data_IF_454377112542
#
_entry.id   IF_454377112542
#
_cell.length_a   1.000
_cell.length_b   1.000
_cell.length_c   1.000
_cell.angle_alpha   90.00
_cell.angle_beta   90.00
_cell.angle_gamma   90.00
#
_symmetry.space_group_name_H-M   'P 1'
#
loop_
_entity.id
_entity.type
_entity.pdbx_description
1 polymer ?
#
# COMPACT_ATOMS: atom_id res chain seq x y z
N UNK A 1 8.88 8.68 0.04
CA UNK A 1 8.05 8.03 0.60
C UNK A 1 7.66 8.12 1.82
N UNK A 2 6.36 7.67 2.31
CA UNK A 2 5.83 8.20 3.37
C UNK A 2 4.86 7.04 4.00
N UNK A 3 4.91 6.44 5.11
CA UNK A 3 4.12 5.11 5.60
C UNK A 3 3.29 5.82 7.15
N UNK A 4 1.98 5.70 6.55
CA UNK A 4 1.10 5.80 7.88
C UNK A 4 1.39 5.32 8.69
N UNK A 5 0.65 5.41 10.11
CA UNK A 5 1.04 4.81 11.61
C UNK A 5 0.04 3.64 11.50
N UNK A 6 -0.95 3.62 10.59
CA UNK A 6 -1.81 2.01 10.64
C UNK A 6 -1.27 0.60 9.60
N UNK A 7 -0.11 1.71 8.59
CA UNK A 7 0.54 0.82 7.42
C UNK A 7 1.51 -0.03 8.31
N UNK A 8 2.29 1.16 9.68
CA UNK A 8 3.30 0.41 9.85
C UNK A 8 2.36 -0.85 11.40
N UNK A 9 1.81 -0.32 11.62
CA UNK A 9 1.12 -1.60 12.64
C UNK A 9 0.98 -2.55 12.02
N UNK A 10 -0.25 -2.60 10.75
CA UNK A 10 -0.28 -3.59 9.95
C UNK A 10 0.39 -4.34 9.70
N UNK A 11 2.41 -3.88 9.28
CA UNK A 11 3.06 -4.90 9.09
C UNK A 11 3.27 -5.46 10.21
N UNK A 12 3.06 -5.17 11.39
CA UNK A 12 3.19 -6.31 12.82
C UNK A 12 2.44 -7.78 12.38
N UNK A 13 1.14 -7.60 12.25
CA UNK A 13 1.28 -8.61 11.79
C UNK A 13 0.74 -9.80 10.68
N UNK A 14 1.89 -9.45 9.87
CA UNK A 14 2.71 -9.86 8.71
C UNK A 14 3.68 -10.41 9.16
N UNK A 15 3.71 -12.02 8.45
CA UNK A 15 5.55 -12.48 9.01
C UNK A 15 6.45 -11.87 8.48
N UNK A 16 7.88 -11.90 9.39
CA UNK A 16 9.36 -11.23 8.99
C UNK A 16 9.42 -11.27 7.64
N UNK A 17 9.67 -12.55 7.08
CA UNK A 17 9.72 -12.76 5.31
C UNK A 17 8.91 -11.96 4.19
N UNK A 18 7.82 -11.92 4.56
CA UNK A 18 6.90 -11.32 3.81
C UNK A 18 7.12 -9.83 3.87
N UNK A 19 7.05 -9.53 4.94
CA UNK A 19 7.22 -7.94 5.45
C UNK A 19 8.47 -7.35 4.64
N UNK A 20 9.50 -7.78 4.61
CA UNK A 20 10.66 -7.37 4.38
C UNK A 20 10.53 -7.57 2.74
N UNK A 21 9.96 -8.30 2.48
CA UNK A 21 9.86 -8.85 0.73
C UNK A 21 9.08 -7.91 0.25
N UNK A 22 8.05 -7.15 1.11
CA UNK A 22 6.67 -6.64 0.99
C UNK A 22 7.36 -5.40 0.57
N UNK A 23 8.37 -4.69 1.58
CA UNK A 23 8.69 -3.26 1.76
C UNK A 23 9.69 -3.13 0.82
N UNK A 24 10.30 -4.11 0.39
CA UNK A 24 11.67 -4.25 -0.90
C UNK A 24 10.90 -3.81 -1.61
N UNK A 25 9.88 -4.52 -2.26
CA UNK A 25 8.84 -4.21 -3.57
C UNK A 25 8.56 -3.25 -4.16
N UNK A 26 8.04 -2.46 -2.64
CA UNK A 26 6.98 -1.21 -2.57
C UNK A 26 8.26 0.08 -2.60
N UNK A 27 9.48 -0.60 -2.33
CA UNK A 27 10.63 0.91 -2.22
C UNK A 27 11.12 0.47 -3.30
N UNK A 28 11.32 -0.48 -4.13
CA UNK A 28 12.14 -0.33 -5.34
C UNK A 28 10.90 0.12 -6.58
N UNK A 29 10.26 -0.49 -6.51
CA UNK A 29 9.13 -0.74 -7.86
C UNK A 29 7.67 0.46 -8.02
N UNK A 30 7.47 0.67 -6.99
CA UNK A 30 6.14 1.52 -6.68
C UNK A 30 6.89 3.26 -6.83
N UNK A 31 7.97 3.30 -6.36
CA UNK A 31 8.31 5.06 -7.24
C UNK A 31 8.47 5.38 -8.34
N UNK A 32 8.69 4.37 -9.04
CA UNK A 32 9.20 4.06 -10.17
C UNK A 32 7.91 4.66 -11.39
N UNK A 33 6.47 4.16 -11.16
CA UNK A 33 5.36 4.53 -11.80
C UNK A 33 4.00 4.14 -10.86
N UNK A 34 4.15 4.86 -9.73
CA UNK A 34 2.98 4.45 -8.68
C UNK A 34 1.76 4.43 -9.49
N UNK A 35 1.31 5.07 -10.86
CA UNK A 35 -0.17 5.29 -11.50
C UNK A 35 -0.28 4.37 -12.20
N UNK A 36 0.97 3.25 -12.69
CA UNK A 36 0.57 2.37 -13.62
C UNK A 36 1.04 0.62 -12.83
N UNK A 37 1.64 1.19 -11.61
CA UNK A 37 1.97 -0.16 -11.23
C UNK A 37 0.75 -0.68 -10.25
N UNK A 38 0.24 0.77 -9.84
CA UNK A 38 -1.31 -0.10 -9.08
C UNK A 38 -2.81 0.28 -9.68
N UNK A 39 -3.49 -0.51 -9.03
CA UNK A 39 -4.92 -0.14 -9.36
C UNK A 39 -5.59 0.96 -8.82
N UNK A 40 -6.51 2.03 -9.62
CA UNK A 40 -7.26 2.94 -8.65
C UNK A 40 -8.35 2.17 -8.07
N UNK A 41 -8.62 2.81 -6.47
CA UNK A 41 -10.15 2.22 -6.59
C UNK A 41 -10.80 3.20 -6.50
N UNK A 42 -12.03 2.54 -6.68
CA UNK A 42 -13.32 3.36 -6.73
C UNK A 42 -14.28 3.34 -5.57
N UNK A 43 -15.09 4.23 -5.66
CA UNK A 43 -16.36 4.98 -4.61
C UNK A 43 -15.65 5.25 -3.43
N UNK A 44 -16.03 4.81 -2.23
CA UNK A 44 -14.96 5.57 -1.27
C UNK A 44 -13.58 5.52 -1.28
N UNK A 45 -13.23 4.96 -1.72
CA UNK A 45 -11.65 4.89 -1.19
C UNK A 45 -11.33 5.83 -3.21
N UNK A 46 -12.13 6.29 -3.71
CA UNK A 46 -11.53 7.21 -4.91
C UNK A 46 -10.47 7.76 -4.65
N UNK A 47 -9.28 8.31 -4.90
CA UNK A 47 -8.31 8.65 -5.30
C UNK A 47 -7.46 8.22 -4.39
N UNK A 48 -7.23 7.20 -4.27
CA UNK A 48 -6.44 5.72 -3.82
C UNK A 48 -5.99 4.73 -4.68
N UNK A 49 -4.72 3.97 -4.39
CA UNK A 49 -4.50 2.69 -5.43
C UNK A 49 -4.38 1.63 -4.44
N UNK A 50 -3.88 0.92 -5.48
CA UNK A 50 -3.76 -0.71 -4.41
C UNK A 50 -2.36 -1.31 -5.43
N UNK A 51 -1.82 -2.03 -4.82
CA UNK A 51 -1.02 -2.99 -5.38
C UNK A 51 -0.65 -4.12 -4.52
N UNK A 52 -0.94 -5.17 -5.34
CA UNK A 52 -1.03 -6.18 -4.82
C UNK A 52 0.46 -6.93 -4.88
N UNK A 53 1.00 -7.93 -3.59
CA UNK A 53 2.02 -8.74 -3.63
C UNK A 53 1.46 -9.90 -2.44
N UNK A 54 2.18 -11.02 -3.51
CA UNK A 54 1.31 -12.21 -3.24
C UNK A 54 -0.17 -12.08 -2.71
N UNK A 55 -0.66 -12.67 -0.93
CA UNK A 55 -1.77 -12.44 -0.57
C UNK A 55 -1.93 -11.02 -0.39
N UNK A 56 -1.29 -10.29 0.03
CA UNK A 56 -0.90 -9.03 0.70
C UNK A 56 -1.16 -7.85 -0.84
N UNK A 57 -2.17 -7.07 0.44
CA UNK A 57 -2.53 -5.92 -0.59
C UNK A 57 -2.06 -4.35 -0.06
N UNK A 58 -1.64 -3.56 -0.71
CA UNK A 58 -1.24 -2.60 -0.57
C UNK A 58 -1.79 -1.06 -0.47
N UNK A 59 -2.69 -0.42 0.29
CA UNK A 59 -3.18 0.82 -0.41
C UNK A 59 -2.46 1.89 0.08
N UNK A 60 -2.21 2.70 -0.72
CA UNK A 60 -1.59 4.37 -0.79
C UNK A 60 -2.40 5.37 -1.61
N UNK A 61 -1.55 6.09 -1.40
CA UNK A 61 -2.29 7.60 -2.03
C UNK A 61 -0.79 8.28 -2.55
N UNK A 62 -1.07 9.10 -4.02
CA UNK A 62 -0.16 9.67 -4.28
C UNK A 62 -0.08 11.01 -4.24
N UNK A 63 0.94 11.87 -3.62
CA UNK A 63 0.74 13.40 -2.71
C UNK A 63 1.85 14.05 -4.03
N UNK A 64 0.85 14.75 -4.82
CA UNK A 64 1.54 15.11 -6.04
C UNK A 64 2.21 16.24 -5.65
N UNK A 65 2.37 17.40 -4.63
CA UNK A 65 2.58 18.49 -4.29
C UNK A 65 4.24 17.88 -3.97
N UNK A 66 4.19 17.16 -2.73
CA UNK A 66 5.62 16.49 -2.41
C UNK A 66 6.25 15.42 -3.20
N UNK A 67 5.35 15.04 -4.34
CA UNK A 67 6.01 14.41 -5.12
C UNK A 67 6.62 13.14 -4.24
N UNK A 68 5.41 12.62 -3.58
CA UNK A 68 5.76 11.20 -2.92
C UNK A 68 4.45 10.34 -2.76
N UNK A 69 4.70 8.94 -2.29
CA UNK A 69 3.81 8.18 -2.06
C UNK A 69 3.53 8.09 -0.69
N UNK A 70 2.25 8.07 -0.35
CA UNK A 70 2.03 7.47 1.06
C UNK A 70 0.83 5.94 1.42
N UNK A 71 1.89 5.53 2.02
CA UNK A 71 1.35 3.85 2.36
C UNK A 71 0.31 4.10 3.35
N UNK A 72 -0.92 3.51 2.96
CA UNK A 72 -2.11 3.58 4.21
C UNK A 72 -2.31 2.61 4.95
N UNK A 73 -2.32 1.16 4.08
CA UNK A 73 -2.49 -0.04 4.75
C UNK A 73 -1.90 -0.92 4.02
N UNK A 74 -1.58 -1.91 4.97
CA UNK A 74 -1.26 -3.11 4.88
C UNK A 74 -1.77 -4.63 5.02
N UNK A 75 -2.26 -5.82 4.09
CA UNK A 75 -3.41 -6.28 4.63
C UNK A 75 -3.69 -7.33 3.58
N UNK A 76 -4.40 -8.54 4.14
CA UNK A 76 -5.52 -9.28 3.14
C UNK A 76 -6.33 -8.37 3.02
N UNK A 77 -6.95 -9.24 1.43
CA UNK A 77 -7.77 -8.37 1.06
C UNK A 77 -8.96 -7.90 2.04
N UNK A 78 -9.75 -8.77 2.82
CA UNK A 78 -10.60 -9.26 4.01
C UNK A 78 -10.21 -8.02 4.95
N UNK A 79 -9.19 -8.00 5.66
CA UNK A 79 -9.00 -7.04 6.64
C UNK A 79 -8.86 -5.56 6.68
N UNK A 80 -8.36 -5.38 4.94
CA UNK A 80 -8.13 -3.84 4.12
C UNK A 80 -9.53 -3.22 4.15
N UNK A 81 -10.65 -4.37 3.10
CA UNK A 81 -11.72 -3.38 3.52
C UNK A 81 -13.09 -3.81 3.91
N UNK A 82 -12.88 -4.48 5.15
CA UNK A 82 -13.42 -5.05 5.92
C UNK A 82 -14.00 -3.42 7.19
N UNK A 83 -12.98 -2.49 7.05
CA UNK A 83 -13.16 -1.61 7.75
C UNK A 83 -13.81 -0.59 6.76
N UNK A 84 -14.92 -0.09 6.52
CA UNK A 84 -15.39 1.03 5.74
C UNK A 84 -15.23 2.37 6.42
#
# INVERSE_FOLDING_TARGET
>A
MKWHERAVEDLRDVDKKSAKGLIERIREYLPQDPISLGKPLHGEFKGLYRYRYGRYRVIYAIDKKEDTILILRVGKRKEIYKQG
#
